data_IF_658348629545
#
_entry.id   IF_658348629545
#
_cell.length_a   1.000
_cell.length_b   1.000
_cell.length_c   1.000
_cell.angle_alpha   90.00
_cell.angle_beta   90.00
_cell.angle_gamma   90.00
#
_symmetry.space_group_name_H-M   'P 1'
#
loop_
_entity.id
_entity.type
_entity.pdbx_description
1 polymer ?
#
# COMPACT_ATOMS: atom_id res chain seq x y z
N UNK A 1 -30.93 17.64 -9.39
CA UNK A 1 -29.96 17.00 -8.73
C UNK A 1 -28.15 17.40 -9.05
N UNK A 2 -28.02 17.72 -7.80
CA UNK A 2 -26.49 18.48 -7.52
C UNK A 2 -25.68 17.01 -8.74
N UNK A 3 -25.19 17.75 -9.70
CA UNK A 3 -24.02 16.31 -10.13
C UNK A 3 -22.86 16.17 -9.29
N UNK A 4 -22.95 14.65 -9.62
CA UNK A 4 -22.05 14.33 -8.91
C UNK A 4 -20.50 15.02 -9.57
N UNK A 5 -19.66 14.80 -8.62
CA UNK A 5 -17.97 15.81 -8.53
C UNK A 5 -17.56 14.78 -10.01
N UNK A 6 -17.34 13.38 -9.28
CA UNK A 6 -16.72 12.56 -9.92
C UNK A 6 -17.80 11.00 -10.47
N UNK A 7 -17.00 11.20 -11.91
CA UNK A 7 -17.48 10.15 -13.22
C UNK A 7 -16.59 9.44 -13.52
N UNK A 8 -16.20 8.36 -13.87
CA UNK A 8 -15.07 7.28 -14.31
C UNK A 8 -15.03 8.02 -15.68
N UNK A 9 -14.28 7.77 -16.72
CA UNK A 9 -13.88 8.21 -17.98
C UNK A 9 -14.04 6.46 -18.46
N UNK A 10 -14.13 5.21 -17.57
CA UNK A 10 -13.84 3.75 -18.14
C UNK A 10 -12.32 3.44 -17.49
N UNK A 11 -12.18 2.28 -17.93
CA UNK A 11 -10.83 1.59 -17.44
C UNK A 11 -9.44 1.62 -18.83
N UNK A 12 -10.13 2.06 -19.87
CA UNK A 12 -9.24 2.18 -21.21
C UNK A 12 -8.70 3.95 -21.10
N UNK A 13 -7.41 3.53 -21.17
CA UNK A 13 -7.37 5.27 -21.87
C UNK A 13 -7.03 5.09 -23.84
N UNK A 14 -6.59 4.17 -24.17
CA UNK A 14 -6.76 4.30 -25.65
C UNK A 14 -6.71 2.59 -26.20
N UNK A 15 -7.25 2.62 -27.38
CA UNK A 15 -7.40 1.24 -28.02
C UNK A 15 -7.05 1.55 -29.17
N UNK A 16 -5.97 0.50 -29.75
CA UNK A 16 -5.29 1.01 -31.40
C UNK A 16 -5.23 -0.84 -31.65
N UNK A 17 -6.42 -0.50 -32.81
CA UNK A 17 -6.47 -2.58 -33.06
C UNK A 17 -6.75 -3.66 -31.91
N UNK A 18 -5.89 -4.65 -31.52
CA UNK A 18 -5.52 -5.44 -30.70
C UNK A 18 -4.70 -5.20 -29.23
N UNK A 19 -4.40 -3.93 -29.50
CA UNK A 19 -3.73 -3.24 -28.26
C UNK A 19 -4.57 -1.78 -27.31
N UNK A 20 -4.46 -2.38 -26.29
CA UNK A 20 -5.32 -1.58 -25.62
C UNK A 20 -4.44 -1.52 -24.63
N UNK A 21 -4.08 0.11 -23.71
CA UNK A 21 -4.02 0.55 -22.74
C UNK A 21 -4.83 1.12 -21.93
N UNK A 22 -4.54 0.63 -20.64
CA UNK A 22 -5.40 0.96 -19.27
C UNK A 22 -5.35 2.01 -18.55
N UNK A 23 -5.39 2.75 -18.05
CA UNK A 23 -5.02 3.81 -17.09
C UNK A 23 -4.37 2.98 -15.92
N UNK A 24 -5.13 1.90 -15.18
CA UNK A 24 -4.06 1.19 -14.19
C UNK A 24 -3.17 0.30 -14.33
N UNK A 25 -2.82 0.50 -15.32
CA UNK A 25 -1.08 -0.23 -15.87
C UNK A 25 -0.31 1.08 -16.01
N UNK A 26 -0.73 2.02 -16.72
CA UNK A 26 -0.40 3.42 -16.54
C UNK A 26 0.31 4.12 -15.21
N UNK A 27 -0.65 4.02 -14.28
CA UNK A 27 -0.70 4.65 -13.07
C UNK A 27 0.28 4.01 -12.81
N UNK A 28 0.55 2.54 -11.97
CA UNK A 28 1.29 1.48 -11.90
C UNK A 28 2.95 2.09 -12.75
N UNK A 29 3.11 2.61 -13.74
CA UNK A 29 3.96 2.01 -13.94
C UNK A 29 4.78 3.74 -13.75
N UNK A 30 3.78 4.86 -13.67
CA UNK A 30 4.05 5.83 -13.04
C UNK A 30 4.76 6.00 -11.40
N UNK A 31 3.62 5.46 -11.00
CA UNK A 31 4.03 4.88 -9.67
C UNK A 31 5.60 4.33 -8.99
N UNK A 32 5.35 3.17 -9.66
CA UNK A 32 7.52 2.82 -9.81
C UNK A 32 8.16 3.71 -10.60
N UNK A 33 8.12 4.32 -11.45
CA UNK A 33 9.11 5.52 -11.84
C UNK A 33 9.17 6.53 -10.68
N UNK A 34 8.36 7.06 -10.20
CA UNK A 34 8.71 7.89 -9.74
C UNK A 34 8.65 7.97 -7.84
N UNK A 35 8.36 6.51 -7.55
CA UNK A 35 8.68 5.80 -6.27
C UNK A 35 10.35 5.59 -6.45
N UNK A 36 10.28 4.79 -7.28
CA UNK A 36 12.00 4.99 -7.44
C UNK A 36 12.76 5.53 -7.84
N UNK A 37 12.88 7.00 -8.25
CA UNK A 37 13.43 8.46 -8.52
C UNK A 37 13.53 9.00 -6.97
N UNK A 38 12.32 8.51 -5.89
CA UNK A 38 11.97 9.28 -4.76
C UNK A 38 12.91 8.28 -3.72
N UNK A 39 13.41 7.09 -4.05
CA UNK A 39 13.80 5.93 -3.10
C UNK A 39 15.55 6.54 -3.44
N UNK A 40 15.74 6.47 -4.63
CA UNK A 40 17.08 6.69 -4.91
C UNK A 40 17.57 7.99 -4.56
N UNK A 41 16.84 8.97 -4.62
CA UNK A 41 16.94 10.46 -3.75
C UNK A 41 17.63 10.09 -2.10
N UNK A 42 16.12 9.31 -1.19
CA UNK A 42 16.21 9.57 0.06
C UNK A 42 17.54 8.38 0.27
N UNK A 43 17.72 7.17 -0.50
CA UNK A 43 18.83 6.41 -0.45
C UNK A 43 20.45 7.39 -0.33
N UNK A 44 20.24 8.07 -1.42
CA UNK A 44 21.71 8.94 -1.60
C UNK A 44 22.21 9.95 -0.42
N UNK A 45 20.91 10.56 0.44
CA UNK A 45 20.68 11.45 1.68
C UNK A 45 21.42 10.32 2.72
N UNK A 46 21.47 8.86 3.14
CA UNK A 46 21.32 7.91 4.34
C UNK A 46 22.82 7.29 3.58
N UNK A 47 23.47 7.53 2.44
CA UNK A 47 24.77 6.92 2.10
C UNK A 47 24.34 5.62 1.30
N UNK A 48 22.76 5.16 0.46
CA UNK A 48 22.85 4.29 -0.24
C UNK A 48 22.93 4.56 -1.40
N UNK A 49 24.03 3.92 -2.07
CA UNK A 49 23.75 4.23 -3.57
C UNK A 49 22.64 3.61 -4.26
N UNK A 50 22.40 4.78 -5.30
CA UNK A 50 21.28 5.03 -6.34
C UNK A 50 20.84 3.97 -6.98
N UNK A 51 22.01 3.20 -6.98
CA UNK A 51 22.31 1.70 -8.33
C UNK A 51 21.74 0.81 -7.39
N UNK A 52 21.85 0.69 -6.33
CA UNK A 52 21.51 -0.56 -5.81
C UNK A 52 20.08 -0.43 -5.06
N UNK A 53 19.24 0.80 -5.14
CA UNK A 53 17.88 0.85 -5.27
C UNK A 53 17.19 0.58 -6.50
N UNK A 54 17.89 0.69 -7.59
CA UNK A 54 18.10 0.51 -9.26
C UNK A 54 17.75 -0.86 -9.18
N UNK A 55 18.60 -1.76 -8.80
CA UNK A 55 18.82 -3.22 -8.68
C UNK A 55 17.88 -4.21 -8.07
N UNK A 56 17.14 -3.30 -6.79
CA UNK A 56 16.22 -4.14 -6.03
C UNK A 56 15.12 -3.88 -6.73
N UNK A 57 14.70 -3.30 -7.40
CA UNK A 57 13.53 -2.94 -8.03
C UNK A 57 12.87 -4.23 -9.07
N UNK A 58 13.75 -4.72 -9.96
CA UNK A 58 13.38 -5.88 -10.55
C UNK A 58 13.04 -6.77 -9.85
N UNK A 59 14.24 -7.62 -8.56
CA UNK A 59 13.85 -8.18 -7.62
C UNK A 59 12.71 -8.22 -6.73
N UNK A 60 12.24 -7.04 -6.34
CA UNK A 60 11.15 -6.54 -5.61
C UNK A 60 9.80 -7.22 -6.60
N UNK A 61 9.60 -6.63 -7.61
CA UNK A 61 8.89 -6.73 -8.68
C UNK A 61 8.56 -8.60 -9.13
N UNK A 62 9.17 -8.76 -9.33
CA UNK A 62 9.45 -10.76 -9.53
C UNK A 62 8.85 -11.29 -8.44
N UNK A 63 9.99 -11.15 -7.61
CA UNK A 63 9.58 -11.64 -5.85
C UNK A 63 7.82 -11.17 -5.64
N UNK A 64 7.74 -10.04 -5.82
CA UNK A 64 5.95 -9.94 -5.15
C UNK A 64 5.17 -10.70 -6.25
N UNK A 65 5.31 -10.82 -7.68
CA UNK A 65 4.85 -11.53 -8.90
C UNK A 65 4.47 -13.11 -8.02
N UNK A 66 5.70 -13.68 -7.72
CA UNK A 66 5.72 -15.27 -7.61
C UNK A 66 4.74 -14.85 -5.91
N UNK A 67 5.39 -14.79 -5.50
CA UNK A 67 5.02 -14.46 -4.08
C UNK A 67 3.03 -14.11 -4.07
N UNK A 68 2.67 -13.30 -4.82
CA UNK A 68 1.08 -13.35 -4.97
C UNK A 68 0.67 -14.41 -5.62
N UNK A 69 0.98 -15.42 -6.35
CA UNK A 69 0.79 -16.09 -7.42
C UNK A 69 0.44 -17.78 -6.39
N UNK A 70 2.37 -17.40 -5.59
CA UNK A 70 2.34 -18.73 -4.41
C UNK A 70 1.31 -18.46 -3.43
N UNK A 71 1.08 -17.84 -3.01
CA UNK A 71 0.17 -16.99 -1.89
C UNK A 71 -1.40 -17.87 -2.36
N UNK A 72 -1.98 -17.42 -3.82
CA UNK A 72 -2.83 -17.76 -4.09
C UNK A 72 -3.35 -19.01 -4.77
N UNK A 73 -2.49 -19.48 -5.25
CA UNK A 73 -2.43 -21.28 -5.56
C UNK A 73 -2.20 -22.12 -4.31
N UNK A 74 -1.88 -21.86 -3.25
CA UNK A 74 -1.56 -22.18 -1.79
C UNK A 74 -2.90 -22.42 -1.00
N UNK A 75 -4.03 -21.22 -1.05
CA UNK A 75 -5.62 -21.02 -1.15
C UNK A 75 -6.28 -21.52 -1.44
N UNK A 76 -6.21 -21.68 -3.08
CA UNK A 76 -6.82 -22.35 -3.81
C UNK A 76 -6.42 -23.68 -4.67
N UNK A 77 -5.68 -24.70 -3.89
CA UNK A 77 -5.15 -25.38 -4.34
C UNK A 77 -6.28 -26.33 -5.05
N UNK A 78 -7.00 -26.89 -4.49
CA UNK A 78 -8.35 -27.48 -5.14
C UNK A 78 -8.44 -27.35 -6.96
N UNK A 79 -8.03 -26.18 -7.32
CA UNK A 79 -8.56 -25.46 -8.34
C UNK A 79 -7.30 -26.28 -9.68
N UNK A 80 -5.80 -26.42 -8.66
CA UNK A 80 -4.78 -27.14 -9.47
C UNK A 80 -4.62 -28.29 -9.33
N UNK A 81 -5.46 -29.21 -8.58
CA UNK A 81 -4.99 -30.27 -8.07
C UNK A 81 -4.89 -31.34 -9.79
N UNK A 82 -5.80 -31.42 -10.70
CA UNK A 82 -5.69 -31.26 -11.65
C UNK A 82 -5.28 -31.48 -13.26
N UNK A 83 -4.53 -30.00 -12.84
CA UNK A 83 -3.43 -29.05 -13.85
C UNK A 83 -2.42 -28.82 -13.09
N UNK A 84 -1.30 -28.94 -12.25
CA UNK A 84 -0.43 -28.46 -11.46
C UNK A 84 0.38 -27.27 -12.45
N UNK A 85 0.33 -27.40 -13.65
CA UNK A 85 0.90 -26.44 -14.95
C UNK A 85 0.04 -25.21 -14.62
N UNK A 86 -1.09 -25.12 -14.77
CA UNK A 86 -1.76 -23.94 -14.81
C UNK A 86 -1.46 -23.40 -13.49
N UNK A 87 -0.75 -23.44 -12.22
CA UNK A 87 -0.63 -22.51 -11.48
C UNK A 87 0.69 -21.91 -11.81
N UNK A 88 1.40 -22.05 -12.65
CA UNK A 88 2.17 -20.97 -13.57
C UNK A 88 2.03 -19.86 -14.45
N UNK A 89 0.47 -20.22 -15.09
CA UNK A 89 0.16 -19.14 -15.46
C UNK A 89 -0.65 -17.99 -14.85
N UNK A 90 0.28 -17.34 -14.80
CA UNK A 90 -0.30 -15.65 -14.06
C UNK A 90 -0.37 -15.32 -15.20
N UNK A 91 -0.58 -15.12 -15.77
CA UNK A 91 -1.35 -14.41 -16.99
C UNK A 91 -3.19 -14.85 -17.50
N UNK A 92 -3.02 -15.66 -16.82
CA UNK A 92 -5.14 -15.88 -16.56
C UNK A 92 -5.52 -15.60 -15.16
N UNK A 93 -4.24 -14.59 -14.09
CA UNK A 93 -5.26 -13.94 -13.46
C UNK A 93 -4.75 -14.78 -11.85
N UNK A 94 -5.79 -14.74 -10.91
CA UNK A 94 -5.33 -15.41 -9.40
C UNK A 94 -3.98 -15.09 -9.01
N UNK A 95 -3.89 -13.91 -8.40
CA UNK A 95 -2.71 -13.19 -7.79
C UNK A 95 -3.28 -12.53 -6.05
N UNK A 96 -2.63 -12.83 -5.01
CA UNK A 96 -3.07 -12.25 -3.85
C UNK A 96 -2.35 -11.15 -3.54
N UNK A 97 -3.07 -10.26 -3.36
CA UNK A 97 -1.73 -8.77 -2.61
C UNK A 97 -1.17 -9.34 -1.15
N UNK A 98 -1.64 -10.54 -0.08
CA UNK A 98 -0.84 -10.75 0.47
C UNK A 98 0.40 -11.64 0.57
N UNK A 99 0.45 -12.26 -0.94
CA UNK A 99 1.95 -12.65 -1.13
C UNK A 99 2.33 -12.30 -1.64
N UNK A 100 2.06 -10.95 -2.47
CA UNK A 100 3.20 -9.98 -3.07
C UNK A 100 3.61 -9.36 -1.70
N UNK A 101 3.23 -8.67 -0.83
CA UNK A 101 3.55 -7.94 0.38
C UNK A 101 4.49 -8.88 1.14
N UNK A 102 4.01 -10.28 1.15
CA UNK A 102 5.11 -11.21 2.20
C UNK A 102 6.17 -11.76 0.83
N UNK A 103 6.31 -11.98 -0.64
CA UNK A 103 7.00 -11.99 -1.48
C UNK A 103 8.14 -10.87 -1.10
N UNK A 104 7.72 -9.73 -1.57
CA UNK A 104 8.27 -8.54 -1.27
C UNK A 104 9.54 -7.97 -0.14
N UNK A 105 8.76 -8.24 0.85
CA UNK A 105 9.18 -8.14 2.18
C UNK A 105 10.84 -8.81 2.32
N UNK A 106 10.18 -10.47 1.86
CA UNK A 106 11.61 -11.38 1.72
C UNK A 106 12.77 -10.97 1.21
N UNK A 107 12.37 -10.12 -0.01
CA UNK A 107 12.75 -9.80 -1.09
C UNK A 107 13.63 -8.43 -0.50
N UNK A 108 13.33 -7.89 0.28
CA UNK A 108 13.80 -6.95 0.54
C UNK A 108 15.24 -6.98 1.95
N UNK A 109 14.47 -8.31 2.46
CA UNK A 109 15.52 -8.45 3.84
C UNK A 109 16.65 -9.18 3.13
N UNK A 110 16.33 -9.98 1.87
CA UNK A 110 17.87 -10.90 1.85
C UNK A 110 18.11 -9.76 0.76
N UNK A 111 18.04 -9.14 -0.39
CA UNK A 111 18.42 -7.99 -0.55
C UNK A 111 19.54 -7.42 0.17
N UNK A 112 19.13 -6.56 1.24
CA UNK A 112 20.03 -5.84 2.48
C UNK A 112 20.83 -6.81 3.01
N UNK A 113 20.51 -7.84 2.98
CA UNK A 113 21.85 -8.88 3.69
C UNK A 113 22.39 -9.01 2.87
N UNK A 114 22.37 -9.28 1.28
CA UNK A 114 23.47 -9.35 0.72
C UNK A 114 24.15 -8.41 -0.07
N UNK A 115 23.53 -6.86 0.36
CA UNK A 115 23.88 -5.81 -0.39
C UNK A 115 24.81 -5.49 0.85
N UNK A 116 24.51 -6.15 2.07
CA UNK A 116 25.35 -5.35 3.62
C UNK A 116 24.79 -4.48 3.60
N UNK A 117 23.49 -3.91 3.07
CA UNK A 117 23.18 -2.58 4.31
C UNK A 117 21.70 -3.10 5.07
N UNK A 118 22.12 -1.95 6.00
CA UNK A 118 21.45 -1.91 7.17
C UNK A 118 19.87 -2.08 6.57
N UNK A 119 19.45 -3.10 7.41
CA UNK A 119 17.50 -3.24 6.46
C UNK A 119 17.24 -1.90 6.73
N UNK A 120 16.93 -1.63 8.20
CA UNK A 120 15.72 -0.49 8.85
C UNK A 120 15.84 0.77 7.93
N UNK A 121 17.17 0.92 7.72
CA UNK A 121 17.25 2.02 6.71
C UNK A 121 16.88 2.14 5.46
N UNK A 122 17.40 0.77 4.89
CA UNK A 122 16.51 0.87 3.13
C UNK A 122 15.41 0.74 3.49
N UNK A 123 14.96 -0.14 4.57
CA UNK A 123 13.03 0.20 4.90
C UNK A 123 12.34 1.94 4.68
N UNK A 124 13.67 2.45 5.87
CA UNK A 124 12.76 3.81 6.26
C UNK A 124 13.18 5.21 4.82
N UNK A 125 14.04 4.51 3.82
CA UNK A 125 14.07 4.51 2.64
C UNK A 125 12.77 4.34 1.41
N UNK A 126 12.62 3.34 1.48
CA UNK A 126 11.49 2.41 0.80
C UNK A 126 9.69 3.21 0.71
N UNK A 127 9.32 3.16 1.83
CA UNK A 127 8.32 3.49 2.68
C UNK A 127 7.24 4.58 2.16
N UNK A 128 8.09 5.72 2.04
CA UNK A 128 7.61 7.25 1.37
C UNK A 128 7.70 6.80 0.01
N UNK A 129 8.01 6.24 -0.56
CA UNK A 129 8.05 5.66 -2.22
C UNK A 129 6.54 4.55 -2.19
N UNK A 130 6.67 4.04 -1.34
CA UNK A 130 4.99 3.00 -0.83
C UNK A 130 4.18 4.05 -0.77
N UNK A 131 3.99 4.62 -0.02
CA UNK A 131 2.96 5.90 0.31
C UNK A 131 2.62 6.55 -0.68
N UNK A 132 3.68 6.83 -1.58
CA UNK A 132 3.51 7.85 -2.72
C UNK A 132 2.84 6.81 -4.01
N UNK A 133 3.38 5.26 -4.02
CA UNK A 133 2.47 4.80 -5.06
C UNK A 133 1.31 4.57 -4.51
N UNK A 134 0.66 4.33 -3.26
CA UNK A 134 -0.41 3.87 -2.76
C UNK A 134 -1.05 5.04 -2.70
N UNK A 135 -1.02 6.52 -3.15
CA UNK A 135 -1.32 7.21 -3.26
C UNK A 135 -1.91 7.42 -4.52
N UNK A 136 -0.89 7.32 -5.88
CA UNK A 136 -1.25 6.90 -6.89
C UNK A 136 -2.28 5.83 -7.40
N UNK A 137 -1.54 4.57 -6.78
CA UNK A 137 -2.58 3.76 -7.20
C UNK A 137 -3.90 3.49 -6.90
N UNK A 138 -4.52 4.60 -5.89
CA UNK A 138 -5.70 4.56 -5.86
C UNK A 138 -6.92 5.09 -7.20
N UNK A 139 -5.71 5.86 -8.14
CA UNK A 139 -6.72 6.50 -8.66
C UNK A 139 -6.86 5.44 -9.99
N UNK A 140 -6.38 4.30 -9.76
CA UNK A 140 -6.66 2.74 -11.00
C UNK A 140 -7.97 1.95 -10.07
N UNK A 141 -8.60 2.15 -8.88
CA UNK A 141 -9.70 2.23 -8.35
C UNK A 141 -10.64 2.89 -9.25
N UNK A 142 -10.46 4.32 -8.87
CA UNK A 142 -11.25 5.20 -9.95
C UNK A 142 -11.73 4.71 -11.24
N UNK A 143 -10.87 4.73 -12.09
CA UNK A 143 -10.79 4.17 -13.53
C UNK A 143 -11.65 2.91 -13.35
N UNK A 144 -11.13 2.33 -12.88
CA UNK A 144 -12.02 0.71 -12.77
C UNK A 144 -13.79 0.65 -12.87
N UNK A 145 -14.10 1.82 -11.79
CA UNK A 145 -15.01 1.96 -10.84
C UNK A 145 -15.37 0.79 -9.88
N UNK A 146 -14.11 0.67 -9.14
CA UNK A 146 -14.20 -0.66 -8.21
C UNK A 146 -14.13 -0.01 -7.02
N UNK A 147 -13.84 -0.85 -5.52
CA UNK A 147 -13.54 -0.40 -4.52
C UNK A 147 -14.02 0.68 -4.01
N UNK A 148 -14.99 1.38 -4.02
CA UNK A 148 -15.99 2.18 -3.50
C UNK A 148 -16.64 1.94 -2.20
N UNK A 149 -17.12 3.56 -1.81
CA UNK A 149 -17.87 2.72 -0.70
C UNK A 149 -19.54 2.65 -0.33
N UNK A 150 -19.81 3.06 0.86
CA UNK A 150 -21.24 2.63 0.45
C UNK A 150 -22.14 3.95 0.05
N UNK A 151 -23.26 3.89 -0.18
CA UNK A 151 -23.85 4.78 -0.91
C UNK A 151 -23.86 6.07 0.10
N UNK A 152 -24.08 7.28 -0.97
CA UNK A 152 -23.74 8.70 -0.37
C UNK A 152 -24.85 10.01 -0.92
N UNK A 153 -25.02 11.17 -0.39
CA UNK A 153 -25.50 12.20 -1.37
C UNK A 153 -24.74 13.11 -0.68
N UNK A 154 -23.07 12.55 -0.43
CA UNK A 154 -22.43 14.43 0.06
C UNK A 154 -22.30 14.82 -1.98
N UNK A 155 -21.50 16.46 -1.04
CA UNK A 155 -20.93 16.84 -2.45
C UNK A 155 -20.43 16.80 -3.23
N UNK A 156 -19.21 15.59 -2.70
CA UNK A 156 -18.44 14.97 -3.55
C UNK A 156 -18.47 13.78 -3.99
N UNK A 157 -19.07 13.26 -4.37
CA UNK A 157 -19.81 11.65 -5.06
C UNK A 157 -20.07 11.17 -6.12
N UNK A 158 -19.35 10.25 -5.54
CA UNK A 158 -18.90 9.25 -6.68
C UNK A 158 -19.95 8.20 -7.72
N UNK A 159 -20.20 8.71 -8.77
CA UNK A 159 -20.81 8.37 -9.73
C UNK A 159 -20.47 6.73 -10.00
N UNK A 160 -21.08 5.73 -9.68
CA UNK A 160 -20.86 4.39 -10.34
C UNK A 160 -21.79 3.47 -11.48
N UNK A 161 -21.48 3.21 -12.53
CA UNK A 161 -21.88 2.87 -13.58
C UNK A 161 -22.89 1.47 -13.04
N UNK A 162 -23.94 1.25 -13.63
CA UNK A 162 -25.09 0.28 -12.97
C UNK A 162 -24.69 -0.79 -13.52
N UNK A 163 -23.40 -1.73 -14.24
CA UNK A 163 -23.15 -2.89 -14.69
C UNK A 163 -22.03 -3.13 -13.43
N UNK A 164 -21.60 -1.72 -12.56
CA UNK A 164 -20.44 -1.98 -11.69
C UNK A 164 -21.19 -2.07 -10.16
N UNK A 165 -22.46 -1.65 -10.30
CA UNK A 165 -23.18 -1.72 -9.03
C UNK A 165 -23.50 -2.76 -7.96
N UNK A 166 -23.04 -3.37 -7.11
CA UNK A 166 -23.67 -4.68 -6.05
C UNK A 166 -24.85 -4.87 -6.13
N UNK A 167 -25.35 -6.01 -6.15
CA UNK A 167 -27.00 -6.27 -5.99
C UNK A 167 -27.62 -5.63 -5.24
N UNK A 168 -27.25 -5.48 -4.29
CA UNK A 168 -27.80 -4.63 -2.69
C UNK A 168 -27.62 -3.44 -3.37
N UNK A 169 -26.94 -3.08 -4.18
CA UNK A 169 -27.07 -1.44 -3.88
C UNK A 169 -27.73 -0.96 -6.07
N UNK A 170 -28.29 -1.96 -6.55
CA UNK A 170 -28.70 -1.53 -8.13
C UNK A 170 -29.43 0.03 -8.22
N UNK A 171 -29.84 0.18 -7.12
CA UNK A 171 -31.03 1.27 -7.36
C UNK A 171 -30.12 2.63 -6.97
N UNK A 172 -28.85 2.29 -6.29
CA UNK A 172 -28.09 3.63 -6.24
C UNK A 172 -27.13 4.04 -6.96
N UNK A 173 -26.98 5.28 -7.63
CA UNK A 173 -26.16 5.65 -8.04
C UNK A 173 -25.12 6.49 -8.02
N UNK A 174 -24.68 6.71 -6.57
CA UNK A 174 -23.81 7.63 -6.10
C UNK A 174 -22.97 6.96 -4.25
N UNK A 175 -22.35 6.87 -4.48
CA UNK A 175 -21.16 6.33 -3.89
C UNK A 175 -20.18 7.08 -3.06
N UNK A 176 -19.40 6.83 -1.39
CA UNK A 176 -18.43 7.24 -1.18
C UNK A 176 -17.02 6.93 -1.95
N UNK A 177 -16.69 8.16 -2.61
CA UNK A 177 -15.05 7.69 -3.34
C UNK A 177 -13.82 7.81 -2.14
N UNK A 178 -13.88 6.46 -1.62
CA UNK A 178 -12.92 5.87 -1.30
C UNK A 178 -11.88 5.77 -1.74
N UNK A 179 -11.43 5.66 -3.42
CA UNK A 179 -10.05 5.87 -4.05
C UNK A 179 -9.74 7.04 -3.49
N UNK A 180 -10.39 8.58 -3.23
CA UNK A 180 -10.02 9.85 -3.25
C UNK A 180 -9.69 9.62 -1.29
N UNK A 181 -10.20 9.32 -0.58
CA UNK A 181 -9.85 9.36 0.27
C UNK A 181 -8.93 9.00 0.90
N UNK A 182 -8.58 7.36 0.44
CA UNK A 182 -7.31 6.81 0.51
C UNK A 182 -6.15 7.24 0.05
N UNK A 183 -6.02 8.02 -1.34
CA UNK A 183 -5.18 9.28 -1.87
C UNK A 183 -4.63 9.95 -1.26
N UNK A 184 -5.55 10.90 -0.58
CA UNK A 184 -5.18 12.19 0.26
C UNK A 184 -4.95 11.66 1.52
N UNK A 185 -5.05 10.52 1.97
CA UNK A 185 -4.71 9.89 3.09
C UNK A 185 -3.11 9.72 2.84
N UNK A 186 -2.80 8.85 1.93
CA UNK A 186 -1.82 8.74 1.70
C UNK A 186 -0.48 9.60 1.37
N UNK A 187 -1.18 10.21 0.68
CA UNK A 187 -0.70 11.89 0.26
C UNK A 187 0.10 12.53 1.58
N UNK A 188 -0.97 12.93 2.67
CA UNK A 188 -0.63 12.93 4.43
C UNK A 188 0.42 12.19 4.96
N UNK A 189 0.74 11.10 5.16
CA UNK A 189 1.08 10.09 5.33
C UNK A 189 2.80 10.13 4.32
N UNK A 190 2.91 10.08 3.07
CA UNK A 190 4.18 10.66 2.60
C UNK A 190 4.31 12.26 2.90
N UNK A 191 3.86 13.10 3.00
CA UNK A 191 4.36 13.91 3.42
C UNK A 191 5.05 14.59 5.10
N UNK A 192 4.05 13.43 5.99
CA UNK A 192 4.39 13.87 6.88
C UNK A 192 5.99 12.88 7.16
N UNK A 193 5.95 11.75 6.33
CA UNK A 193 7.51 11.05 6.25
C UNK A 193 8.58 11.94 5.54
N UNK A 194 8.48 12.61 4.64
CA UNK A 194 9.57 12.82 4.22
C UNK A 194 9.87 14.98 5.35
N UNK A 195 8.81 15.35 5.68
CA UNK A 195 9.17 15.69 6.81
C UNK A 195 9.81 15.43 7.74
N UNK A 196 9.41 14.39 8.76
CA UNK A 196 10.26 14.19 9.73
C UNK A 196 11.48 13.54 8.83
N UNK A 197 11.71 12.50 7.71
CA UNK A 197 13.09 12.64 6.96
C UNK A 197 14.07 13.64 7.08
N UNK A 198 13.91 15.14 6.32
CA UNK A 198 14.09 16.00 6.37
C UNK A 198 14.56 16.75 7.75
N UNK A 199 13.79 16.73 8.62
CA UNK A 199 14.07 17.21 9.89
C UNK A 199 15.06 16.32 10.92
N UNK A 200 15.32 15.05 11.05
CA UNK A 200 16.00 13.90 11.17
C UNK A 200 17.17 14.03 10.30
N UNK A 201 17.39 14.35 9.50
CA UNK A 201 18.66 14.80 8.34
C UNK A 201 19.55 16.06 8.49
N UNK A 202 18.50 16.91 9.09
CA UNK A 202 19.26 18.69 9.76
C UNK A 202 19.37 18.04 11.39
N UNK A 203 19.42 17.04 12.09
CA UNK A 203 19.37 17.00 13.88
C UNK A 203 18.64 18.00 14.09
N UNK A 204 17.69 18.15 13.59
CA UNK A 204 16.46 18.87 14.17
C UNK A 204 15.53 17.83 15.03
N UNK A 205 15.82 16.10 14.46
CA UNK A 205 14.88 15.41 15.29
C UNK A 205 15.61 14.27 15.32
N UNK A 206 16.01 13.49 16.42
CA UNK A 206 16.63 12.02 16.74
C UNK A 206 15.69 11.56 16.39
N UNK A 207 15.66 10.97 15.07
CA UNK A 207 15.17 9.84 14.12
C UNK A 207 16.15 8.39 13.81
N UNK A 208 16.14 7.66 14.65
CA UNK A 208 16.74 5.99 14.60
C UNK A 208 16.02 5.75 13.09
N UNK A 209 16.87 4.57 13.03
CA UNK A 209 16.96 3.64 11.41
C UNK A 209 15.83 3.00 12.16
N UNK A 210 14.45 3.00 10.82
CA UNK A 210 13.06 1.91 11.85
C UNK A 210 12.22 2.80 11.78
N UNK A 211 12.21 4.16 12.50
CA UNK A 211 11.46 4.88 13.16
C UNK A 211 10.31 5.31 12.42
N UNK A 212 10.97 5.69 10.81
CA UNK A 212 9.91 5.96 9.66
C UNK A 212 9.26 5.10 9.17
N UNK A 213 9.53 3.52 9.31
CA UNK A 213 9.26 2.59 8.75
C UNK A 213 7.61 2.20 9.84
N UNK A 214 7.98 2.57 11.48
CA UNK A 214 7.15 2.25 12.09
C UNK A 214 6.50 3.51 12.18
N UNK A 215 6.51 4.44 11.86
CA UNK A 215 5.72 5.67 11.94
C UNK A 215 4.62 5.68 10.45
N UNK A 216 5.35 4.92 9.14
CA UNK A 216 4.34 4.78 8.27
C UNK A 216 3.04 3.25 8.31
N UNK A 217 3.72 2.10 8.90
CA UNK A 217 3.01 1.43 9.84
C UNK A 217 1.76 1.96 10.57
N UNK A 218 1.61 3.04 11.40
CA UNK A 218 0.75 3.84 12.77
C UNK A 218 -0.20 4.08 11.37
N UNK A 219 0.47 5.31 10.95
CA UNK A 219 -0.26 6.48 10.12
C UNK A 219 -1.10 5.63 8.88
N UNK A 220 -0.51 4.81 8.22
CA UNK A 220 -1.21 4.43 7.12
C UNK A 220 -1.95 3.09 7.51
N UNK A 221 -2.18 2.62 8.60
CA UNK A 221 -3.13 1.82 9.45
C UNK A 221 -4.19 2.09 9.85
N UNK A 222 -3.68 3.65 10.76
CA UNK A 222 -5.08 4.80 11.20
C UNK A 222 -5.84 5.04 9.58
N UNK A 223 -5.74 5.24 8.49
CA UNK A 223 -6.57 5.59 7.71
C UNK A 223 -6.75 4.71 6.80
N UNK A 224 -6.25 3.03 6.48
CA UNK A 224 -6.88 2.25 6.51
C UNK A 224 -7.89 1.38 7.46
N UNK A 225 -7.98 1.83 8.89
CA UNK A 225 -9.13 1.46 9.70
C UNK A 225 -10.27 1.99 9.59
N UNK A 226 -10.45 3.43 9.85
CA UNK A 226 -11.71 4.06 9.38
C UNK A 226 -12.16 3.88 7.96
N UNK A 227 -11.45 3.93 6.92
CA UNK A 227 -11.36 3.80 5.35
C UNK A 227 -12.29 2.54 4.90
N UNK A 228 -11.68 1.68 5.41
CA UNK A 228 -12.37 0.12 5.52
C UNK A 228 -13.90 0.15 6.15
N UNK A 229 -14.48 0.83 7.13
CA UNK A 229 -15.71 1.08 7.28
C UNK A 229 -16.42 1.35 6.44
N UNK A 230 -16.09 2.36 5.10
CA UNK A 230 -16.87 2.84 4.63
C UNK A 230 -17.09 2.12 3.14
N UNK A 231 -16.46 0.76 2.98
CA UNK A 231 -15.91 -0.07 1.48
C UNK A 231 -17.19 -0.62 1.80
N UNK A 232 -17.72 -1.10 0.75
CA UNK A 232 -18.69 -2.26 0.12
C UNK A 232 -18.33 -3.70 0.16
N UNK A 233 -16.95 -3.89 -0.15
CA UNK A 233 -16.46 -5.19 -0.35
C UNK A 233 -15.19 -5.47 0.40
N UNK A 234 -15.60 -5.24 2.37
CA UNK A 234 -14.87 -5.68 2.29
C UNK A 234 -14.49 -7.66 3.01
N UNK A 235 -13.38 -7.77 3.18
CA UNK A 235 -13.08 -9.44 3.48
C UNK A 235 -13.72 -9.77 5.01
N UNK A 236 -14.75 -10.47 5.28
CA UNK A 236 -15.76 -10.42 5.97
C UNK A 236 -14.68 -11.66 7.07
N UNK A 237 -14.53 -11.15 8.88
CA UNK A 237 -14.04 -12.41 9.15
C UNK A 237 -15.19 -13.67 9.16
N UNK A 238 -16.54 -12.84 9.65
CA UNK A 238 -17.64 -13.92 9.40
C UNK A 238 -18.89 -12.91 8.74
N UNK A 239 -19.94 -13.57 8.07
CA UNK A 239 -20.90 -13.35 7.06
C UNK A 239 -20.59 -12.99 5.63
N UNK A 240 -21.11 -12.02 4.97
CA UNK A 240 -21.49 -11.48 3.76
C UNK A 240 -21.15 -9.92 4.00
N UNK A 241 -20.06 -9.84 2.64
CA UNK A 241 -20.32 -7.73 2.39
C UNK A 241 -21.43 -7.52 2.11
N UNK A 242 -21.63 -6.25 2.25
CA UNK A 242 -21.08 -4.94 2.71
C UNK A 242 -20.62 -4.99 4.65
N UNK A 243 -21.79 -5.90 4.98
CA UNK A 243 -22.17 -5.45 6.44
C UNK A 243 -21.38 -6.98 7.63
N UNK A 244 -20.57 -7.23 6.85
CA UNK A 244 -19.66 -8.34 7.75
C UNK A 244 -20.94 -8.67 9.35
N UNK A 245 -21.03 -9.51 9.63
CA UNK A 245 -21.99 -10.44 10.66
C UNK A 245 -20.77 -9.94 12.00
N UNK A 246 -21.29 -9.18 13.18
CA UNK A 246 -20.56 -8.89 14.30
C UNK A 246 -19.58 -7.23 13.48
N UNK A 247 -19.53 -7.24 12.49
CA UNK A 247 -19.40 -6.11 12.35
C UNK A 247 -16.93 -5.83 12.15
N UNK A 248 -16.78 -6.93 12.21
CA UNK A 248 -15.66 -7.18 11.98
C UNK A 248 -15.05 -7.79 10.70
N UNK A 249 -13.58 -6.86 10.11
CA UNK A 249 -13.37 -7.04 8.90
C UNK A 249 -11.48 -7.36 8.68
N UNK A 250 -11.10 -8.19 8.12
CA UNK A 250 -10.31 -8.60 8.30
C UNK A 250 -9.12 -7.01 8.01
N UNK A 251 -9.24 -6.73 7.17
CA UNK A 251 -7.82 -5.32 7.10
C UNK A 251 -8.48 -4.41 8.47
N UNK A 252 -9.52 -4.11 8.81
CA UNK A 252 -9.51 -3.25 10.30
C UNK A 252 -8.94 -4.17 11.69
N UNK A 253 -8.87 -5.90 11.71
CA UNK A 253 -8.19 -6.58 12.56
C UNK A 253 -6.25 -6.43 12.08
N UNK A 254 -6.11 -6.51 11.10
CA UNK A 254 -5.21 -6.37 10.39
C UNK A 254 -3.97 -4.98 10.70
N UNK A 255 -5.12 -3.93 10.48
CA UNK A 255 -4.76 -2.57 10.64
C UNK A 255 -4.04 -2.25 12.36
N UNK A 256 -5.18 -3.03 13.31
CA UNK A 256 -5.00 -2.53 14.54
C UNK A 256 -3.90 -3.47 15.28
N UNK A 257 -3.58 -4.37 14.66
CA UNK A 257 -2.26 -5.30 14.57
C UNK A 257 -0.84 -4.10 14.00
N UNK A 258 -0.80 -3.51 13.05
CA UNK A 258 0.17 -3.16 12.51
C UNK A 258 0.43 -1.68 13.58
N UNK A 259 -0.44 -1.18 13.85
CA UNK A 259 -0.44 0.09 14.82
C UNK A 259 -0.11 -0.57 16.13
N UNK A 260 -0.69 -1.34 16.48
CA UNK A 260 0.08 -2.00 17.86
C UNK A 260 1.45 -2.18 17.56
N UNK A 261 2.07 -3.01 16.62
CA UNK A 261 3.65 -3.22 15.99
C UNK A 261 4.42 -1.94 15.87
N UNK A 262 3.50 -1.16 15.00
CA UNK A 262 4.54 0.28 14.66
C UNK A 262 4.74 0.92 16.20
N UNK A 263 3.27 1.26 16.85
CA UNK A 263 3.86 2.15 18.06
C UNK A 263 4.93 1.26 19.39
N UNK A 264 4.88 -0.42 19.27
CA UNK A 264 6.20 -1.15 20.20
C UNK A 264 7.22 -0.43 19.31
N UNK A 265 7.27 -0.68 18.12
CA UNK A 265 8.74 -0.47 17.46
C UNK A 265 8.89 0.61 17.55
N UNK A 266 8.35 2.03 18.02
CA UNK A 266 8.93 3.17 18.28
C UNK A 266 9.03 3.63 19.32
N UNK A 267 8.10 2.97 20.38
CA UNK A 267 8.83 3.02 21.65
C UNK A 267 10.16 2.23 22.11
N UNK A 268 10.10 0.76 21.15
CA UNK A 268 11.50 0.23 21.86
C UNK A 268 12.83 1.15 21.10
N UNK A 269 12.72 1.46 19.68
CA UNK A 269 13.80 2.42 19.67
C UNK A 269 14.01 3.33 20.19
N UNK A 270 13.20 4.54 20.88
CA UNK A 270 13.20 5.44 21.46
C UNK A 270 13.75 4.98 22.74
N UNK A 271 13.14 4.18 23.73
CA UNK A 271 13.51 3.71 25.03
C UNK A 271 14.84 3.15 24.95
N UNK A 272 15.43 2.40 23.93
CA UNK A 272 16.51 2.34 24.15
C UNK A 272 17.69 3.50 23.88
N UNK A 273 17.43 4.15 23.20
CA UNK A 273 18.08 5.47 23.01
C UNK A 273 18.32 6.02 24.28
N UNK A 274 17.77 6.06 24.90
CA UNK A 274 17.50 6.75 26.59
C UNK A 274 18.38 5.95 28.17
N UNK A 275 18.24 4.66 27.02
CA UNK A 275 19.22 3.39 28.43
C UNK A 275 20.33 3.74 27.55
N UNK A 276 21.17 4.61 26.79
CA UNK A 276 22.55 4.19 26.48
C UNK A 276 23.51 5.31 27.18
N UNK A 277 24.29 5.19 27.99
CA UNK A 277 25.25 6.09 29.04
C UNK A 277 25.34 7.44 28.10
N UNK A 278 25.39 8.40 28.94
CA UNK A 278 25.55 9.96 27.74
C UNK A 278 27.23 9.68 28.14
N UNK A 279 27.91 9.89 26.68
CA UNK A 279 29.01 9.67 26.13
C UNK A 279 30.01 11.22 26.94
N UNK A 280 29.16 11.70 27.29
CA UNK A 280 30.13 13.55 28.00
C UNK A 280 30.30 13.14 29.31
N UNK A 281 30.13 11.99 30.35
CA UNK A 281 30.23 11.85 31.25
C UNK A 281 30.16 13.00 32.46
N UNK A 282 29.69 13.99 31.65
CA UNK A 282 29.22 15.34 32.71
C UNK A 282 28.02 14.90 33.73
N UNK A 283 28.19 14.70 34.44
CA UNK A 283 26.79 14.43 36.00
C UNK A 283 27.27 16.43 36.26
N UNK A 284 26.29 16.80 36.02
CA UNK A 284 25.81 18.00 36.85
C UNK A 284 25.82 17.71 38.34
#
# INVERSE_FOLDING_TARGET
>A
MPLALFTSPGPLLFQLGPFSLRWYGLLIAVAVLLGLLLAQRLGRSRGIDPALITDLLPILVLSAVVGARLYYVLFEWRQYQLNWLDALAVWRGGIAIHGALIGGTIAVILYARWRRIPFWTLLDVLVPSVALGQAIGRWGNFFNSEAFGLPTDLPWKLTIPFANRPIEFLDQATFHPTFLYESLWNLGVLTLLLVLFRRGQQGRLPLPSGALSCIYLLSYSCGRLWIEGLRIDPLCLAGTPPFCEGGLRMAQLVSLLLISLGGFGLYWLYGRQRSLPDPSGVRA
#
